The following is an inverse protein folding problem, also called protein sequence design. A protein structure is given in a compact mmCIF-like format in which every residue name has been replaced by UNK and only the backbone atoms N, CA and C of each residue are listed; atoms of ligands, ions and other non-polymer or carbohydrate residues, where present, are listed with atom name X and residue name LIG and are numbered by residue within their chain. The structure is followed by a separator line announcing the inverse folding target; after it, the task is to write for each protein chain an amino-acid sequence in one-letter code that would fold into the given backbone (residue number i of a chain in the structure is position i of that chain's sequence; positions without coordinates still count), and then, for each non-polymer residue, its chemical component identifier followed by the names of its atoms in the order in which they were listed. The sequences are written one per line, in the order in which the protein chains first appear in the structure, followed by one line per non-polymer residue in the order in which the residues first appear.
data_IF_132254904767
#
_entry.id   IF_132254904767
#
_cell.length_a   1.000
_cell.length_b   1.000
_cell.length_c   1.000
_cell.angle_alpha   90.00
_cell.angle_beta   90.00
_cell.angle_gamma   90.00
#
_symmetry.space_group_name_H-M   'P 1'
#
loop_
_entity.id
_entity.type
_entity.pdbx_description
1 polymer ?
#
# COMPACT_ATOMS: atom_id res chain seq x y z
N UNK A 1 -8.52 12.52 8.59
CA UNK A 1 -7.58 12.24 7.71
C UNK A 1 -6.83 11.49 7.54
N UNK A 2 -6.94 10.60 6.32
CA UNK A 2 -6.40 9.74 6.08
C UNK A 2 -4.96 10.05 5.38
N UNK A 3 -3.67 9.27 5.58
CA UNK A 3 -2.13 9.82 4.95
C UNK A 3 -1.15 8.91 4.84
N UNK A 4 -0.87 8.87 3.85
CA UNK A 4 0.61 7.43 3.86
C UNK A 4 1.93 7.91 4.01
N UNK A 5 2.39 6.46 4.51
CA UNK A 5 3.71 6.58 5.04
C UNK A 5 3.72 6.60 6.75
N UNK A 6 4.58 6.69 7.46
CA UNK A 6 4.44 6.25 8.97
C UNK A 6 4.09 7.30 9.92
N UNK A 7 2.88 6.99 10.83
CA UNK A 7 2.20 7.78 11.46
C UNK A 7 2.35 7.18 13.18
N UNK A 8 2.02 8.16 13.88
CA UNK A 8 1.54 7.91 15.32
C UNK A 8 0.44 8.60 15.70
N UNK A 9 -0.26 7.46 15.36
CA UNK A 9 -1.75 7.78 15.81
C UNK A 9 -2.24 8.32 16.72
N UNK A 10 -1.25 8.09 18.04
CA UNK A 10 -2.05 8.55 19.43
C UNK A 10 -1.38 9.96 19.73
N UNK A 11 -0.60 10.65 18.48
CA UNK A 11 0.05 11.56 18.64
C UNK A 11 -0.91 12.96 17.67
N UNK A 12 -1.29 12.04 16.55
CA UNK A 12 -1.52 12.60 15.27
C UNK A 12 -1.00 13.68 14.26
N UNK A 13 0.23 12.43 14.61
CA UNK A 13 2.00 13.04 13.80
C UNK A 13 1.77 12.40 12.64
N UNK A 14 2.02 12.53 11.71
CA UNK A 14 3.14 11.55 10.52
C UNK A 14 4.57 12.05 10.90
N UNK A 15 4.89 10.51 10.95
CA UNK A 15 6.38 10.85 11.10
C UNK A 15 7.16 11.21 9.63
N UNK A 16 6.80 10.23 8.80
CA UNK A 16 7.44 10.04 7.47
C UNK A 16 7.13 10.02 6.20
N UNK A 17 6.85 10.59 5.29
CA UNK A 17 6.48 10.06 3.86
C UNK A 17 7.12 10.46 3.06
N UNK A 18 7.78 9.17 2.32
CA UNK A 18 8.58 9.27 1.78
C UNK A 18 8.80 9.78 0.11
N UNK A 19 7.46 10.21 -0.08
CA UNK A 19 8.01 10.49 -1.67
C UNK A 19 7.65 12.00 -1.56
N UNK A 20 7.64 12.45 -0.41
CA UNK A 20 7.80 14.21 0.01
C UNK A 20 8.90 14.43 0.46
N UNK A 21 9.45 15.05 -0.26
CA UNK A 21 11.14 15.45 0.50
C UNK A 21 10.93 16.59 1.94
N UNK A 22 11.65 16.04 2.80
CA UNK A 22 11.46 16.96 3.76
C UNK A 22 10.30 16.77 4.82
N UNK A 23 9.46 15.66 4.57
CA UNK A 23 8.03 15.24 5.46
C UNK A 23 8.96 14.90 6.67
N UNK A 24 8.69 15.20 7.61
CA UNK A 24 9.08 14.13 8.85
C UNK A 24 8.74 15.04 10.11
N UNK A 25 8.35 14.29 11.24
CA UNK A 25 7.77 14.48 12.22
C UNK A 25 6.37 15.95 12.03
N UNK A 26 5.82 15.86 11.15
CA UNK A 26 4.61 17.41 11.26
C UNK A 26 3.61 16.69 12.08
N UNK A 27 3.18 17.59 12.90
CA UNK A 27 2.84 17.68 13.52
C UNK A 27 0.87 17.73 13.29
N UNK A 28 0.11 17.15 12.24
CA UNK A 28 -0.49 17.27 11.23
C UNK A 28 -2.05 17.36 11.80
N UNK A 29 -2.39 16.97 13.09
CA UNK A 29 -3.51 17.15 13.90
C UNK A 29 -3.74 18.51 14.38
N UNK A 30 -2.40 18.81 14.77
CA UNK A 30 -2.70 19.94 15.35
C UNK A 30 -3.11 20.96 14.18
N UNK A 31 -2.10 21.24 13.40
CA UNK A 31 -1.77 22.05 12.38
C UNK A 31 -3.29 22.48 11.57
N UNK A 32 -4.42 20.95 11.14
CA UNK A 32 -5.60 21.15 10.99
C UNK A 32 -6.40 21.05 11.63
N UNK A 33 -6.16 21.44 12.93
CA UNK A 33 -7.16 21.53 13.93
C UNK A 33 -6.87 23.59 14.24
N UNK A 34 -6.05 23.56 14.24
CA UNK A 34 -6.15 25.13 13.96
C UNK A 34 -6.15 25.79 13.23
N UNK A 35 -6.00 25.56 11.68
CA UNK A 35 -6.20 25.95 10.86
C UNK A 35 -8.15 26.51 10.20
N UNK A 36 -8.39 24.91 10.67
CA UNK A 36 -9.96 24.59 10.47
C UNK A 36 -10.87 25.27 11.11
N UNK A 37 -10.61 25.29 12.39
CA UNK A 37 -10.86 24.69 13.34
C UNK A 37 -12.20 24.09 13.86
N UNK A 38 -11.76 22.83 13.42
CA UNK A 38 -12.82 21.64 13.31
C UNK A 38 -11.97 20.33 14.01
N UNK A 39 -12.66 19.34 14.94
CA UNK A 39 -11.89 17.95 15.40
C UNK A 39 -11.35 17.44 14.22
N UNK A 40 -9.55 17.10 14.36
CA UNK A 40 -8.84 16.39 13.16
C UNK A 40 -8.81 14.97 13.91
N UNK A 41 -8.94 13.75 12.95
CA UNK A 41 -8.23 12.73 13.20
C UNK A 41 -7.20 12.10 11.99
N UNK A 42 -6.20 12.35 12.41
CA UNK A 42 -5.16 11.18 11.53
C UNK A 42 -5.37 9.96 12.10
N UNK A 43 -5.06 8.74 10.50
CA UNK A 43 -5.22 7.63 10.55
C UNK A 43 -4.06 7.35 9.02
N UNK A 44 -3.61 6.19 8.76
CA UNK A 44 -3.26 5.68 7.72
C UNK A 44 -4.07 5.53 6.70
N UNK A 45 -3.73 5.49 5.61
CA UNK A 45 -5.07 5.61 4.14
C UNK A 45 -5.46 4.35 4.14
N UNK A 46 -4.59 3.32 4.16
CA UNK A 46 -5.12 2.40 4.22
C UNK A 46 -5.91 1.71 4.86
N UNK A 47 -5.43 1.72 6.16
CA UNK A 47 -6.32 1.75 7.82
C UNK A 47 -8.07 1.85 7.71
N UNK A 48 -8.03 3.28 6.77
CA UNK A 48 -9.16 4.11 6.69
C UNK A 48 -9.98 3.25 5.82
N UNK A 49 -9.54 2.98 4.47
CA UNK A 49 -9.65 2.11 3.12
C UNK A 49 -10.64 1.08 3.75
N UNK A 50 -10.19 0.19 4.70
CA UNK A 50 -10.16 -0.83 5.67
C UNK A 50 -11.80 -0.98 5.92
N UNK A 51 -11.74 0.49 7.16
CA UNK A 51 -12.80 0.65 7.67
C UNK A 51 -13.75 0.90 6.55
N UNK A 52 -13.82 1.76 5.81
CA UNK A 52 -14.92 1.84 4.46
C UNK A 52 -15.16 0.84 4.06
N UNK A 53 -14.54 -0.35 3.90
CA UNK A 53 -15.00 -1.91 2.66
C UNK A 53 -15.72 -2.63 4.10
N UNK A 54 -15.37 -2.57 5.10
CA UNK A 54 -15.87 -2.84 6.26
C UNK A 54 -17.66 -2.84 6.61
N UNK A 55 -17.84 -1.19 6.31
CA UNK A 55 -18.72 -0.45 6.71
C UNK A 55 -19.95 -0.70 5.61
N UNK A 56 -19.25 -0.70 4.71
CA UNK A 56 -20.26 -0.94 3.04
C UNK A 56 -20.33 -2.21 2.92
N UNK A 57 -19.66 -3.31 2.87
CA UNK A 57 -19.98 -4.80 2.40
C UNK A 57 -20.21 -6.02 3.60
N UNK A 58 -19.61 -5.57 4.57
CA UNK A 58 -19.67 -6.35 5.59
C UNK A 58 -20.57 -6.28 6.84
N UNK A 59 -21.92 -7.24 6.80
CA UNK A 59 -22.56 -7.36 7.77
C UNK A 59 -21.89 -7.92 8.80
N UNK A 60 -22.33 -7.90 10.35
CA UNK A 60 -21.64 -8.39 11.78
C UNK A 60 -21.15 -9.92 12.11
N UNK A 61 -21.20 -10.84 11.06
CA UNK A 61 -20.60 -11.83 11.19
C UNK A 61 -19.37 -12.32 10.19
N UNK A 62 -19.14 -11.24 9.44
CA UNK A 62 -18.00 -11.88 8.04
C UNK A 62 -16.85 -10.59 8.43
N UNK A 63 -15.99 -10.35 9.68
CA UNK A 63 -15.62 -8.93 9.94
C UNK A 63 -13.75 -9.35 10.01
N UNK A 64 -13.33 -10.70 9.92
CA UNK A 64 -12.02 -10.76 9.21
C UNK A 64 -11.56 -11.14 8.51
N UNK A 65 -11.03 -9.97 8.05
CA UNK A 65 -10.50 -10.15 6.69
C UNK A 65 -8.80 -9.30 6.32
N UNK A 66 -8.34 -9.37 5.65
CA UNK A 66 -7.50 -8.65 5.08
C UNK A 66 -7.70 -7.82 4.00
N UNK A 67 -7.08 -6.63 4.48
CA UNK A 67 -7.39 -5.38 2.88
C UNK A 67 -6.21 -5.20 2.79
N UNK A 68 -5.75 -5.31 1.48
CA UNK A 68 -4.63 -4.95 0.57
C UNK A 68 -4.46 -3.82 0.00
N UNK A 69 -4.08 -2.74 -0.25
CA UNK A 69 -4.10 -1.75 -0.87
C UNK A 69 -2.90 -1.37 -1.91
N UNK A 70 -2.96 -1.55 -3.45
CA UNK A 70 -1.97 -1.64 -4.23
C UNK A 70 -1.86 -0.13 -4.95
N UNK A 71 -1.45 1.18 -4.27
CA UNK A 71 -1.42 2.04 -5.02
C UNK A 71 0.24 2.50 -5.54
N UNK A 72 0.55 3.52 -4.99
CA UNK A 72 1.88 4.57 -5.05
C UNK A 72 3.22 3.43 -4.00
N UNK A 73 2.49 2.35 -3.48
CA UNK A 73 3.29 1.48 -2.54
C UNK A 73 1.92 0.04 -1.95
N UNK A 74 2.63 -0.68 -1.31
CA UNK A 74 1.66 -1.62 -0.82
C UNK A 74 1.26 -1.79 0.57
N UNK A 75 0.39 -1.65 0.81
CA UNK A 75 -0.17 -1.67 2.55
C UNK A 75 -0.93 -2.37 2.93
N UNK A 76 -1.31 -2.93 3.91
CA UNK A 76 -2.63 -3.68 4.21
C UNK A 76 -3.24 -3.39 5.72
N UNK A 77 -3.77 -3.86 5.82
CA UNK A 77 -4.95 -3.76 6.93
C UNK A 77 -5.56 -4.71 7.48
N UNK A 78 -5.39 -4.95 8.92
CA UNK A 78 -5.77 -6.44 9.28
C UNK A 78 -7.21 -5.99 10.00
N UNK A 79 -8.31 -6.91 9.42
CA UNK A 79 -9.59 -7.07 10.81
C UNK A 79 -10.02 -8.37 11.15
N UNK A 80 -9.78 -7.85 12.58
CA UNK A 80 -10.38 -8.89 13.57
C UNK A 80 -10.84 -8.84 14.53
N UNK A 81 -11.99 -9.56 14.66
CA UNK A 81 -13.09 -9.40 15.44
C UNK A 81 -13.82 -7.91 15.70
N UNK A 82 -14.45 -7.50 14.65
CA UNK A 82 -14.79 -6.23 14.13
C UNK A 82 -13.81 -5.16 14.94
N UNK A 83 -12.63 -5.22 14.33
CA UNK A 83 -11.38 -4.62 15.05
C UNK A 83 -10.46 -4.38 13.98
N UNK A 84 -10.25 -3.15 13.94
CA UNK A 84 -8.48 -2.95 12.93
C UNK A 84 -7.42 -3.01 14.13
N UNK A 85 -6.48 -4.19 13.96
CA UNK A 85 -5.21 -4.54 14.17
C UNK A 85 -4.46 -3.52 13.60
N UNK A 86 -4.63 -2.15 14.77
CA UNK A 86 -3.51 -0.91 14.53
C UNK A 86 -1.79 -1.11 14.59
N UNK A 87 -1.57 -2.19 15.85
CA UNK A 87 -0.42 -2.33 16.48
C UNK A 87 0.10 -1.20 17.31
N UNK A 88 0.61 -1.67 17.90
CA UNK A 88 1.33 -0.65 19.42
C UNK A 88 1.27 1.31 18.77
N UNK A 89 1.85 1.11 17.62
CA UNK A 89 2.16 2.60 17.25
C UNK A 89 1.20 2.86 15.66
N UNK A 90 -0.11 2.20 15.82
CA UNK A 90 -0.81 2.29 14.75
C UNK A 90 -0.27 1.95 13.59
N UNK A 91 0.79 1.24 13.20
CA UNK A 91 1.64 1.02 11.67
C UNK A 91 1.80 -0.53 11.33
N UNK A 92 0.81 -1.02 12.10
CA UNK A 92 0.78 -2.36 11.70
C UNK A 92 0.53 -2.49 10.49
N UNK A 93 0.68 -3.35 9.31
CA UNK A 93 0.24 -3.59 8.30
C UNK A 93 0.95 -3.33 7.01
N UNK A 94 2.36 -3.06 7.44
CA UNK A 94 3.61 -2.33 6.46
C UNK A 94 4.29 -3.62 5.32
N UNK A 95 3.19 -4.29 4.62
CA UNK A 95 3.39 -5.53 3.93
C UNK A 95 4.49 -4.93 2.52
N UNK A 96 4.32 -3.90 2.57
CA UNK A 96 5.44 -4.01 1.46
C UNK A 96 6.76 -3.16 1.44
N UNK A 97 6.96 -3.25 2.89
CA UNK A 97 8.45 -3.30 3.50
C UNK A 97 8.45 -4.57 3.90
N UNK A 98 8.15 -5.99 4.12
CA UNK A 98 8.54 -7.32 4.41
C UNK A 98 9.28 -7.69 3.34
N UNK A 99 10.42 -8.03 3.74
CA UNK A 99 11.86 -8.43 3.01
C UNK A 99 11.89 -9.90 2.63
N UNK A 100 11.75 -10.39 0.92
CA UNK A 100 11.06 -11.47 0.33
C UNK A 100 12.12 -11.76 0.20
N UNK A 101 13.38 -11.68 -0.09
CA UNK A 101 15.00 -11.89 -0.75
C UNK A 101 15.97 -11.16 0.22
N UNK A 102 16.33 -11.42 1.09
CA UNK A 102 17.52 -10.54 1.78
C UNK A 102 18.72 -9.77 1.01
N UNK A 103 19.08 -10.43 -0.63
CA UNK A 103 19.68 -10.51 -1.68
C UNK A 103 18.88 -9.55 -2.56
N UNK A 104 17.64 -9.24 -2.66
CA UNK A 104 17.21 -8.32 -3.40
C UNK A 104 17.12 -7.16 -3.52
N UNK A 105 16.43 -6.27 -4.80
CA UNK A 105 16.80 -4.95 -4.88
C UNK A 105 16.51 -3.79 -3.69
N UNK A 106 17.45 -2.86 -3.46
CA UNK A 106 17.36 -1.88 -2.69
C UNK A 106 15.63 -1.19 -3.08
N UNK A 107 15.17 -1.32 -1.72
CA UNK A 107 14.15 -0.35 -1.39
C UNK A 107 14.66 1.02 -0.85
N UNK A 108 12.79 1.56 -0.75
CA UNK A 108 13.49 3.32 -0.25
C UNK A 108 13.31 3.19 0.68
N UNK A 109 12.39 2.28 1.90
CA UNK A 109 12.88 1.89 3.17
C UNK A 109 14.26 2.23 3.95
N UNK A 110 15.00 1.95 2.61
CA UNK A 110 16.76 1.08 3.57
C UNK A 110 17.07 0.03 3.47
N UNK A 111 16.37 -1.04 3.16
CA UNK A 111 16.26 -2.30 2.96
C UNK A 111 16.34 -2.84 2.20
N UNK A 112 16.89 -4.35 1.66
CA UNK A 112 16.63 -5.09 0.63
C UNK A 112 15.44 -5.95 0.62
N UNK A 113 15.35 -6.31 -0.94
CA UNK A 113 14.23 -7.37 -1.10
C UNK A 113 12.86 -7.31 -0.76
N UNK A 114 12.55 -5.98 -0.50
CA UNK A 114 11.05 -5.63 0.30
C UNK A 114 10.04 -6.28 -0.93
N UNK A 115 8.70 -6.27 -0.52
CA UNK A 115 7.85 -6.38 -1.71
C UNK A 115 7.32 -5.26 -2.83
N UNK A 116 7.94 -4.03 -2.04
CA UNK A 116 7.36 -2.80 -2.47
C UNK A 116 8.97 -2.85 -3.38
N UNK A 117 9.67 -3.06 -3.65
CA UNK A 117 11.49 -3.02 -4.43
C UNK A 117 10.88 -3.96 -5.38
N UNK A 118 9.77 -4.83 -5.67
CA UNK A 118 9.58 -5.74 -6.50
C UNK A 118 8.02 -5.49 -7.37
N UNK A 119 7.07 -4.84 -6.72
CA UNK A 119 5.49 -4.78 -6.94
C UNK A 119 5.49 -3.25 -6.61
N UNK A 120 6.17 -2.55 -6.16
CA UNK A 120 5.69 -1.07 -5.71
C UNK A 120 5.87 -0.30 -7.37
N UNK A 121 5.24 0.93 -7.20
CA UNK A 121 5.07 1.91 -8.65
C UNK A 121 6.34 2.20 -9.51
N UNK A 122 7.57 2.55 -7.91
CA UNK A 122 8.94 2.98 -8.37
C UNK A 122 9.63 1.57 -8.51
N UNK A 123 9.33 0.74 -8.16
CA UNK A 123 10.23 -0.53 -8.64
C UNK A 123 9.85 -1.13 -10.17
N UNK A 124 8.31 -0.54 -9.99
CA UNK A 124 7.91 -1.19 -11.68
C UNK A 124 8.49 0.21 -13.08
N UNK A 125 8.09 1.02 -12.83
CA UNK A 125 8.69 1.96 -13.42
C UNK A 125 10.42 2.12 -13.86
N UNK A 126 10.96 1.87 -12.65
CA UNK A 126 12.84 1.44 -12.99
C UNK A 126 12.69 0.48 -13.78
N UNK A 127 12.37 -0.79 -13.75
CA UNK A 127 12.40 -2.29 -14.20
C UNK A 127 11.87 -2.20 -15.79
N UNK A 128 10.56 -1.34 -15.83
CA UNK A 128 10.25 -0.88 -17.38
C UNK A 128 11.40 -0.03 -17.91
N UNK A 129 12.19 1.28 -17.74
CA UNK A 129 13.23 1.76 -18.18
C UNK A 129 14.33 1.06 -18.09
N UNK A 130 14.36 0.09 -17.34
CA UNK A 130 16.02 -0.79 -17.45
C UNK A 130 15.79 -1.55 -18.86
N UNK A 131 14.42 -2.01 -18.96
CA UNK A 131 14.17 -3.32 -19.86
C UNK A 131 13.63 -2.86 -21.63
N UNK A 132 13.79 -1.53 -21.64
CA UNK A 132 13.12 -0.22 -22.64
C UNK A 132 14.19 0.59 -23.07
N UNK A 133 15.40 0.42 -22.31
CA UNK A 133 16.37 1.52 -22.35
C UNK A 133 15.90 2.90 -22.42
N UNK A 134 14.85 2.65 -21.92
CA UNK A 134 14.42 4.58 -22.54
C UNK A 134 14.89 5.39 -21.22
N UNK A 135 15.34 6.57 -21.99
CA UNK A 135 15.72 7.87 -21.51
C UNK A 135 14.71 8.59 -20.56
N UNK A 136 13.27 8.24 -21.25
CA UNK A 136 12.21 8.91 -20.69
C UNK A 136 11.99 8.94 -19.43
N UNK A 137 12.22 10.09 -18.96
CA UNK A 137 11.36 10.73 -17.64
C UNK A 137 9.98 10.11 -16.67
N UNK A 138 9.22 9.47 -17.85
CA UNK A 138 7.83 9.43 -17.77
C UNK A 138 7.50 8.21 -16.48
N UNK A 139 6.67 8.87 -15.49
CA UNK A 139 6.14 8.28 -14.46
C UNK A 139 5.11 7.27 -14.94
N UNK A 140 5.05 6.32 -14.80
CA UNK A 140 4.27 5.18 -15.35
C UNK A 140 3.41 5.01 -13.76
N UNK A 141 2.12 5.37 -13.46
CA UNK A 141 1.43 5.02 -13.07
C UNK A 141 0.72 3.33 -12.51
N UNK A 142 0.21 2.50 -11.59
CA UNK A 142 0.08 1.69 -11.89
C UNK A 142 -1.27 1.14 -13.14
N UNK A 143 -2.34 2.42 -13.17
CA UNK A 143 -3.14 2.34 -14.12
C UNK A 143 -2.57 2.44 -15.41
N UNK A 144 -1.48 3.41 -15.55
CA UNK A 144 -0.31 3.29 -16.70
C UNK A 144 -0.15 2.03 -17.29
N UNK A 145 0.48 1.19 -16.27
CA UNK A 145 0.84 0.01 -16.60
C UNK A 145 0.25 -1.14 -17.01
N UNK A 146 -0.94 -0.93 -16.74
CA UNK A 146 -2.28 -2.39 -16.69
C UNK A 146 -3.01 -1.69 -18.06
N UNK A 147 -2.86 -0.40 -18.86
CA UNK A 147 -3.12 -0.23 -19.92
C UNK A 147 -2.39 -0.57 -20.98
N UNK A 148 -0.97 -0.16 -21.02
CA UNK A 148 0.12 -0.93 -21.55
C UNK A 148 0.04 -2.28 -21.75
N UNK A 149 -0.39 -2.98 -20.68
CA UNK A 149 -0.25 -4.48 -20.76
C UNK A 149 -1.46 -5.18 -21.81
N UNK A 150 -2.69 -4.70 -21.49
CA UNK A 150 -4.02 -4.88 -22.24
C UNK A 150 -3.69 -4.69 -23.85
N UNK A 151 -3.07 -3.47 -23.85
CA UNK A 151 -2.42 -3.19 -25.31
C UNK A 151 -1.25 -3.96 -26.27
N UNK A 152 -1.31 -4.75 -25.39
CA UNK A 152 0.10 -5.70 -25.70
C UNK A 152 1.10 -5.59 -25.39
N UNK A 153 1.85 -4.36 -24.68
CA UNK A 153 2.57 -4.36 -24.20
C UNK A 153 3.95 -5.20 -23.51
N UNK A 154 4.57 -5.84 -24.11
CA UNK A 154 5.22 -7.11 -24.06
C UNK A 154 6.17 -7.09 -22.53
N UNK A 155 6.47 -6.00 -22.32
CA UNK A 155 7.52 -5.42 -21.44
C UNK A 155 6.40 -5.32 -19.61
N UNK A 156 5.36 -4.56 -20.07
CA UNK A 156 4.89 -4.37 -19.04
C UNK A 156 4.25 -5.92 -18.83
N UNK A 157 3.62 -6.52 -19.55
CA UNK A 157 3.03 -7.80 -19.30
C UNK A 157 3.99 -8.62 -18.28
N UNK A 158 5.50 -8.61 -18.73
CA UNK A 158 6.99 -9.22 -17.94
C UNK A 158 5.96 -8.64 -16.58
N UNK A 159 6.76 -7.22 -16.25
CA UNK A 159 6.74 -6.96 -14.97
C UNK A 159 5.76 -6.99 -14.31
N UNK A 160 4.64 -7.04 -14.54
CA UNK A 160 3.11 -6.48 -13.88
C UNK A 160 2.91 -8.19 -13.29
N UNK A 161 3.23 -9.50 -14.17
CA UNK A 161 3.61 -10.38 -14.08
C UNK A 161 4.32 -11.23 -13.10
N UNK A 162 5.25 -10.31 -12.82
CA UNK A 162 6.23 -10.59 -11.47
C UNK A 162 6.59 -9.91 -10.87
N UNK A 163 5.78 -8.86 -10.87
CA UNK A 163 5.19 -8.42 -9.37
C UNK A 163 4.05 -9.14 -8.71
N UNK A 164 3.27 -9.41 -9.28
CA UNK A 164 1.78 -10.82 -9.09
C UNK A 164 2.23 -11.58 -8.43
N UNK A 165 3.24 -12.15 -8.93
CA UNK A 165 4.11 -13.61 -8.29
C UNK A 165 4.80 -12.89 -6.86
N UNK A 166 5.08 -11.82 -6.57
CA UNK A 166 5.74 -11.45 -5.68
C UNK A 166 4.66 -10.83 -4.49
N UNK A 167 3.59 -10.31 -4.85
CA UNK A 167 2.61 -10.12 -4.31
C UNK A 167 1.90 -11.63 -3.40
N UNK A 168 1.53 -12.20 -4.50
CA UNK A 168 1.33 -13.87 -4.80
C UNK A 168 2.05 -14.49 -3.05
N UNK A 169 3.18 -14.23 -2.89
CA UNK A 169 4.38 -15.39 -2.22
C UNK A 169 3.63 -14.37 -0.67
N UNK A 170 3.50 -13.04 -0.94
CA UNK A 170 2.88 -12.15 0.72
C UNK A 170 1.70 -12.30 1.28
N UNK A 171 0.87 -12.78 0.12
CA UNK A 171 -0.62 -12.88 0.76
C UNK A 171 -0.68 -14.46 1.14
N UNK A 172 0.03 -15.45 0.25
CA UNK A 172 0.50 -16.73 0.47
C UNK A 172 0.68 -16.78 2.46
N UNK A 173 1.87 -16.00 2.87
CA UNK A 173 2.66 -15.90 3.96
C UNK A 173 1.26 -15.24 5.14
N UNK A 174 0.82 -13.89 4.38
CA UNK A 174 -0.46 -13.21 5.68
C UNK A 174 -1.56 -14.57 5.98
N UNK A 175 -2.13 -15.09 4.89
CA UNK A 175 -2.90 -16.43 4.74
C UNK A 175 -2.42 -17.58 6.10
N UNK A 176 -1.52 -17.86 5.82
CA UNK A 176 -0.71 -18.75 7.05
C UNK A 176 -0.26 -17.98 8.18
N UNK A 177 -0.29 -16.76 8.29
CA UNK A 177 -0.10 -16.09 9.81
C UNK A 177 -1.11 -15.61 10.60
N UNK A 178 -2.17 -15.18 9.98
CA UNK A 178 -3.30 -14.36 10.21
C UNK A 178 -4.82 -15.36 10.04
N UNK A 179 -4.26 -16.20 9.26
CA UNK A 179 -5.88 -17.06 9.06
C UNK A 179 -7.18 -16.34 8.73
N UNK A 180 -7.14 -15.70 7.49
CA UNK A 180 -8.14 -14.72 7.62
C UNK A 180 -9.59 -15.36 6.61
N UNK A 181 -10.65 -14.74 7.15
CA UNK A 181 -11.56 -15.35 6.19
C UNK A 181 -12.00 -14.75 4.68
N UNK A 182 -11.38 -13.65 4.52
CA UNK A 182 -11.33 -12.90 3.17
C UNK A 182 -9.62 -12.17 3.04
N UNK A 183 -9.64 -11.99 1.74
CA UNK A 183 -8.40 -11.01 1.67
C UNK A 183 -9.11 -10.43 0.22
N UNK A 184 -8.66 -8.87 0.52
CA UNK A 184 -9.56 -8.04 -0.40
C UNK A 184 -8.34 -7.44 -0.80
N UNK A 185 -8.73 -7.26 -2.46
CA UNK A 185 -7.10 -6.68 -3.17
C UNK A 185 -7.79 -5.35 -3.74
N UNK A 186 -7.35 -4.09 -3.54
CA UNK A 186 -7.67 -3.01 -3.87
C UNK A 186 -6.74 -2.61 -4.44
N UNK A 187 -7.15 -2.23 -5.79
CA UNK A 187 -5.90 -1.39 -6.81
C UNK A 187 -6.54 0.07 -7.06
N UNK A 188 -5.77 0.83 -7.82
CA UNK A 188 -6.53 2.33 -7.90
C UNK A 188 -7.73 2.43 -9.13
N UNK A 189 -8.13 1.29 -10.00
CA UNK A 189 -8.98 1.11 -10.48
C UNK A 189 -10.21 0.38 -9.95
N UNK A 190 -11.45 1.30 -9.48
CA UNK A 190 -12.75 0.44 -9.03
C UNK A 190 -12.79 -0.44 -10.72
N UNK A 191 -12.73 -2.09 -10.18
CA UNK A 191 -13.30 -3.56 -10.44
C UNK A 191 -14.52 -2.71 -11.01
N UNK A 192 -14.81 -2.36 -12.75
CA UNK A 192 -15.75 -2.01 -13.45
C UNK A 192 -16.24 -4.06 -13.40
N UNK A 193 -17.73 -4.33 -12.10
CA UNK A 193 -18.19 -4.61 -12.02
C UNK A 193 -18.57 -5.03 -13.91
N UNK A 194 -18.16 -6.45 -14.28
CA UNK A 194 -19.04 -7.04 -14.93
C UNK A 194 -20.08 -7.55 -14.88
#
# INVERSE_FOLDING_TARGET
VGICGTIRKTEGRSLHITRIRGWEHVELQRILQEKFHLPVYVNNDVHLLALVEKKKYMREDNSDFVYIGIRSGIGSAYMYQNKLMDGVQGNAGYIGHTVLNAEGPMCVCGNRGCLDAYAGELALNRRYQELTNSENESYYTMRDFMKLSRNGDAVSQKILKDAAFYLGITISNLIKILEPKMVLIASCEPLKGT
#
